data_IF_705368228990
#
_entry.id   IF_705368228990
#
_cell.length_a   1.000
_cell.length_b   1.000
_cell.length_c   1.000
_cell.angle_alpha   90.00
_cell.angle_beta   90.00
_cell.angle_gamma   90.00
#
_symmetry.space_group_name_H-M   'P 1'
#
loop_
_entity.id
_entity.type
_entity.pdbx_description
1 polymer ?
#
# COMPACT_ATOMS: atom_id res chain seq x y z
N UNK A 1 3.42 19.39 -10.55
CA UNK A 1 3.61 18.19 -9.91
C UNK A 1 2.66 17.89 -10.80
N UNK A 2 2.32 16.50 -11.55
CA UNK A 2 0.99 15.80 -11.93
C UNK A 2 0.26 15.54 -10.93
N UNK A 3 -1.02 15.13 -11.13
CA UNK A 3 -1.78 14.53 -10.17
C UNK A 3 -1.65 13.02 -9.80
N UNK A 4 -2.07 12.83 -8.80
CA UNK A 4 -2.01 11.52 -7.71
C UNK A 4 -3.37 11.14 -7.51
N UNK A 5 -3.38 9.75 -8.65
CA UNK A 5 -4.68 8.75 -7.99
C UNK A 5 -4.20 7.75 -6.62
N UNK A 6 -4.79 8.07 -5.87
CA UNK A 6 -5.29 7.32 -4.59
C UNK A 6 -6.23 6.21 -4.62
N UNK A 7 -5.70 4.89 -4.29
CA UNK A 7 -6.55 3.90 -4.30
C UNK A 7 -6.68 3.40 -3.27
N UNK A 8 -7.73 3.36 -2.35
CA UNK A 8 -7.95 3.35 -0.98
C UNK A 8 -9.41 2.14 -1.26
N UNK A 9 -9.05 0.88 -0.95
CA UNK A 9 -9.60 -0.49 -0.67
C UNK A 9 -10.39 0.19 0.59
N UNK A 10 -11.63 -0.36 1.16
CA UNK A 10 -12.15 -0.53 2.07
C UNK A 10 -13.26 -1.27 2.55
N UNK A 11 -13.58 -1.80 3.89
CA UNK A 11 -14.72 -2.31 4.05
C UNK A 11 -16.65 -1.88 4.26
N UNK A 12 -17.10 -2.20 3.73
CA UNK A 12 -18.54 -1.79 3.65
C UNK A 12 -18.69 -1.41 5.51
N UNK A 13 -19.44 -0.12 4.91
CA UNK A 13 -19.80 0.13 5.89
C UNK A 13 -18.63 1.23 7.14
N UNK A 14 -17.30 1.42 6.50
CA UNK A 14 -16.50 2.03 6.87
C UNK A 14 -15.97 3.05 6.55
N UNK A 15 -16.12 4.19 7.38
CA UNK A 15 -15.53 5.73 6.33
C UNK A 15 -14.29 6.05 6.79
N UNK A 16 -14.02 6.95 5.60
CA UNK A 16 -12.34 7.70 5.99
C UNK A 16 -12.54 8.73 7.21
N UNK A 17 -11.45 8.25 7.76
CA UNK A 17 -12.03 9.12 9.09
C UNK A 17 -11.53 10.57 8.33
N UNK A 18 -11.43 11.67 8.96
CA UNK A 18 -11.12 12.95 9.12
C UNK A 18 -9.51 13.26 8.96
N UNK A 19 -8.69 12.78 9.66
CA UNK A 19 -7.39 12.49 10.12
C UNK A 19 -6.87 11.79 8.72
N UNK A 20 -7.47 10.81 8.19
CA UNK A 20 -6.74 10.52 6.88
C UNK A 20 -6.76 11.15 5.73
N UNK A 21 -7.85 12.01 5.35
CA UNK A 21 -8.09 13.63 4.74
C UNK A 21 -7.34 14.00 4.89
N UNK A 22 -6.89 14.43 6.21
CA UNK A 22 -6.05 15.64 6.25
C UNK A 22 -4.58 15.53 6.12
N UNK A 23 -4.40 13.73 6.31
CA UNK A 23 -2.89 13.24 5.88
C UNK A 23 -3.24 13.66 3.87
N UNK A 24 -3.72 12.84 3.81
CA UNK A 24 -3.79 13.51 2.17
C UNK A 24 -3.81 14.67 1.71
N UNK A 25 -4.71 15.60 2.24
CA UNK A 25 -4.47 17.07 2.28
C UNK A 25 -3.23 17.79 2.23
N UNK A 26 -2.58 17.22 2.99
CA UNK A 26 -1.00 17.76 3.54
C UNK A 26 -0.03 17.42 2.90
N UNK A 27 0.03 16.52 1.92
CA UNK A 27 0.36 16.30 0.75
C UNK A 27 0.90 17.33 -0.47
N UNK A 28 0.45 18.43 -0.37
CA UNK A 28 0.60 20.19 -0.96
C UNK A 28 0.30 19.68 -2.56
N UNK A 29 0.00 17.95 -2.86
CA UNK A 29 -0.07 17.65 -4.69
C UNK A 29 -1.64 17.56 -4.72
N UNK A 30 -1.71 17.37 -6.38
CA UNK A 30 -3.42 17.65 -6.48
C UNK A 30 -3.74 16.08 -6.78
N UNK A 31 -5.16 15.54 -6.11
CA UNK A 31 -5.27 14.12 -6.42
C UNK A 31 -6.58 13.88 -6.53
N UNK A 32 -6.61 12.52 -7.04
CA UNK A 32 -8.26 11.34 -7.20
C UNK A 32 -8.22 10.63 -6.33
N UNK A 33 -9.29 10.09 -5.24
CA UNK A 33 -9.51 9.32 -4.95
C UNK A 33 -10.53 8.22 -4.98
N UNK A 34 -9.76 6.92 -5.72
CA UNK A 34 -10.61 6.12 -6.24
C UNK A 34 -10.90 5.49 -4.75
N UNK A 35 -11.96 4.82 -4.36
CA UNK A 35 -12.55 3.91 -3.05
C UNK A 35 -13.45 2.87 -3.95
N UNK A 36 -12.91 1.42 -3.58
CA UNK A 36 -13.57 0.45 -3.47
C UNK A 36 -13.95 -0.64 -2.12
N UNK A 37 -14.61 -1.29 -2.32
CA UNK A 37 -15.66 -1.81 -0.59
C UNK A 37 -15.30 -3.23 -1.10
N UNK A 38 -14.30 -3.92 -0.07
CA UNK A 38 -14.28 -5.48 -0.20
C UNK A 38 -16.10 -6.11 0.17
N UNK A 39 -16.42 -6.77 -0.70
CA UNK A 39 -17.82 -7.40 -0.05
C UNK A 39 -17.69 -7.95 0.81
N UNK A 40 -19.22 -8.17 1.80
CA UNK A 40 -18.91 -9.18 3.58
C UNK A 40 -18.43 -10.28 3.27
N UNK A 41 -17.11 -10.84 3.83
CA UNK A 41 -16.69 -11.99 3.75
C UNK A 41 -15.57 -12.11 2.66
N UNK A 42 -15.45 -11.11 1.71
CA UNK A 42 -14.68 -10.90 1.22
C UNK A 42 -13.14 -10.49 1.15
N UNK A 43 -12.13 -11.08 0.47
CA UNK A 43 -10.79 -10.45 0.84
C UNK A 43 -10.27 -8.82 0.33
N UNK A 44 -9.63 -8.42 0.82
CA UNK A 44 -8.93 -6.82 0.40
C UNK A 44 -8.17 -7.32 -0.87
N UNK A 45 -7.62 -7.91 -1.41
CA UNK A 45 -7.24 -8.61 -2.45
C UNK A 45 -8.34 -7.75 -3.92
N UNK A 46 -9.24 -8.37 -3.95
CA UNK A 46 -10.66 -8.13 -4.65
C UNK A 46 -10.62 -6.95 -4.53
N UNK A 47 -10.47 -6.51 -3.78
CA UNK A 47 -10.61 -4.50 -3.38
C UNK A 47 -9.46 -4.11 -4.26
N UNK A 48 -8.30 -4.51 -3.82
CA UNK A 48 -7.15 -4.29 -4.84
C UNK A 48 -7.43 -4.09 -5.82
N UNK A 49 -7.58 -5.18 -6.55
CA UNK A 49 -7.83 -5.27 -8.03
C UNK A 49 -8.60 -4.54 -8.55
N UNK A 50 -10.10 -4.54 -7.91
CA UNK A 50 -10.88 -4.21 -8.86
C UNK A 50 -10.35 -2.35 -8.92
N UNK A 51 -10.00 -2.21 -7.44
CA UNK A 51 -9.40 -0.34 -7.46
C UNK A 51 -8.34 0.09 -8.70
N UNK A 52 -7.61 -0.46 -9.04
CA UNK A 52 -6.69 -0.58 -9.80
C UNK A 52 -6.83 -0.06 -11.10
N UNK A 53 -7.49 -0.54 -11.56
CA UNK A 53 -7.83 -0.61 -13.48
C UNK A 53 -8.27 0.51 -13.45
N UNK A 54 -8.49 1.69 -12.11
CA UNK A 54 -9.17 3.39 -12.41
C UNK A 54 -7.81 3.92 -12.02
N UNK A 55 -7.09 3.75 -11.82
CA UNK A 55 -6.19 4.84 -11.83
C UNK A 55 -4.70 5.13 -13.23
N UNK A 56 -4.86 6.38 -13.83
CA UNK A 56 -4.44 6.27 -14.92
C UNK A 56 -2.69 7.07 -14.55
N UNK A 57 -2.61 7.93 -13.28
CA UNK A 57 -0.99 8.90 -13.30
C UNK A 57 0.19 7.56 -13.19
N UNK A 58 0.89 8.04 -13.42
CA UNK A 58 2.21 7.20 -13.86
C UNK A 58 2.77 6.63 -11.84
N UNK A 59 2.44 7.11 -11.08
CA UNK A 59 2.47 6.35 -9.70
C UNK A 59 0.89 6.72 -9.44
N UNK A 60 0.77 5.24 -8.63
CA UNK A 60 -0.19 5.14 -7.96
C UNK A 60 -0.10 4.90 -6.26
N UNK A 61 -0.86 5.49 -5.52
CA UNK A 61 -0.58 5.39 -3.76
C UNK A 61 -1.82 4.31 -3.80
N UNK A 62 -1.48 3.30 -3.48
CA UNK A 62 -2.50 2.53 -2.89
C UNK A 62 -2.35 2.78 -0.96
N UNK A 63 -3.40 3.15 -0.55
CA UNK A 63 -3.88 3.96 1.16
C UNK A 63 -4.65 2.93 2.22
N UNK A 64 -4.58 2.16 2.45
CA UNK A 64 -5.92 1.28 3.62
C UNK A 64 -6.54 2.79 4.17
N UNK A 65 -7.41 3.14 4.49
CA UNK A 65 -8.89 3.80 5.05
C UNK A 65 -8.04 4.14 6.68
N UNK A 66 -7.20 3.95 7.20
CA UNK A 66 -6.70 3.80 8.43
C UNK A 66 -5.40 4.52 8.53
N UNK A 67 -4.93 4.89 7.36
CA UNK A 67 -3.60 5.34 7.55
C UNK A 67 -3.67 6.67 7.13
N UNK A 68 -2.78 7.51 7.78
CA UNK A 68 -2.64 8.78 8.46
C UNK A 68 -0.77 8.69 7.68
N UNK A 69 -0.51 9.68 6.37
CA UNK A 69 0.34 10.06 5.56
C UNK A 69 1.14 10.88 6.68
N UNK A 70 2.29 11.13 6.69
CA UNK A 70 3.06 12.07 7.22
C UNK A 70 3.22 13.25 6.75
N UNK A 71 3.31 14.61 6.61
CA UNK A 71 3.58 15.63 5.47
C UNK A 71 4.53 15.59 4.72
N UNK A 72 4.37 15.76 3.46
CA UNK A 72 5.52 15.42 2.12
C UNK A 72 5.56 14.25 2.04
N UNK A 73 5.21 13.66 2.58
CA UNK A 73 5.89 11.67 2.62
C UNK A 73 5.48 11.18 0.88
N UNK A 74 4.24 11.69 0.36
CA UNK A 74 4.57 11.39 -1.20
C UNK A 74 4.89 11.54 -2.36
N UNK A 75 5.71 12.84 -1.53
CA UNK A 75 6.61 13.91 -2.65
C UNK A 75 8.21 13.05 -2.63
N UNK A 76 8.37 12.90 -1.16
CA UNK A 76 9.39 11.53 -1.16
C UNK A 76 9.71 10.38 -1.60
N UNK A 77 8.42 9.36 -1.69
CA UNK A 77 7.84 8.42 -2.41
C UNK A 77 8.13 8.28 -3.69
N UNK A 78 7.93 9.98 -4.18
CA UNK A 78 7.57 9.69 -5.55
C UNK A 78 9.67 9.90 -6.26
N UNK A 79 9.97 10.67 -5.19
CA UNK A 79 11.98 11.36 -5.72
C UNK A 79 11.84 10.14 -5.72
N UNK A 80 12.32 9.51 -4.67
CA UNK A 80 12.72 7.66 -4.33
C UNK A 80 12.43 7.13 -5.62
N UNK A 81 11.25 6.64 -6.20
CA UNK A 81 10.99 6.14 -7.16
C UNK A 81 11.77 6.87 -8.14
N UNK A 82 11.94 7.75 -8.96
CA UNK A 82 12.42 8.64 -10.24
C UNK A 82 13.55 8.34 -10.03
N UNK A 83 14.36 8.55 -8.60
CA UNK A 83 16.22 8.21 -8.60
C UNK A 83 16.44 6.52 -9.00
N UNK A 84 15.22 5.46 -7.97
CA UNK A 84 15.70 3.87 -8.56
C UNK A 84 14.90 3.19 -9.04
N UNK A 85 15.01 3.08 -10.66
CA UNK A 85 13.89 2.67 -11.88
C UNK A 85 14.30 1.36 -11.26
N UNK A 86 15.06 0.47 -11.04
CA UNK A 86 14.96 -0.96 -9.92
C UNK A 86 13.41 -0.96 -9.17
N UNK A 87 13.38 -0.26 -8.60
CA UNK A 87 12.18 -0.31 -7.62
C UNK A 87 10.98 0.15 -8.65
N UNK A 88 10.01 -1.35 -8.25
CA UNK A 88 8.46 -1.26 -8.49
C UNK A 88 7.55 -0.48 -7.89
N UNK A 89 7.98 -0.33 -6.74
CA UNK A 89 7.09 0.08 -5.72
C UNK A 89 7.65 0.61 -3.98
N UNK A 90 7.53 1.89 -3.86
CA UNK A 90 8.28 1.78 -2.22
C UNK A 90 7.24 2.11 -1.10
N UNK A 91 6.83 2.02 0.24
CA UNK A 91 6.13 2.12 1.15
C UNK A 91 6.43 2.56 2.03
N UNK A 92 5.42 3.52 2.88
CA UNK A 92 5.77 3.43 4.15
C UNK A 92 5.65 2.37 5.84
N UNK A 93 6.45 2.24 6.38
CA UNK A 93 6.19 1.62 7.60
C UNK A 93 5.91 2.14 8.78
N UNK A 94 4.72 1.42 9.35
CA UNK A 94 3.75 1.73 10.53
C UNK A 94 5.15 1.73 11.65
N UNK A 95 6.03 1.22 11.99
CA UNK A 95 6.97 0.39 12.87
C UNK A 95 8.35 1.65 12.89
N UNK A 96 9.12 2.52 13.73
CA UNK A 96 10.07 3.27 13.58
C UNK A 96 10.90 1.87 13.02
N UNK A 97 11.86 1.53 12.40
CA UNK A 97 12.95 0.35 11.70
C UNK A 97 14.13 0.44 12.84
N UNK A 98 14.94 -0.09 13.76
CA UNK A 98 15.64 -0.30 13.94
C UNK A 98 16.50 -0.69 13.70
N UNK A 99 16.43 -1.93 12.30
CA UNK A 99 16.51 -2.57 11.48
C UNK A 99 17.81 -2.46 10.55
N UNK A 100 18.53 -2.68 10.30
CA UNK A 100 19.62 -2.36 9.10
C UNK A 100 18.89 -1.81 7.80
N UNK A 101 19.57 -0.63 7.35
CA UNK A 101 19.11 -0.63 5.93
C UNK A 101 19.07 -1.49 5.27
N UNK A 102 19.51 -2.20 4.97
CA UNK A 102 19.18 -3.34 3.86
C UNK A 102 17.92 -4.27 4.29
N UNK A 103 17.51 -4.20 5.24
CA UNK A 103 16.25 -4.94 5.88
C UNK A 103 15.15 -3.89 5.66
N UNK A 104 14.99 -2.40 5.42
CA UNK A 104 14.04 -1.61 5.53
C UNK A 104 14.33 -1.55 3.51
N UNK A 105 15.47 -1.78 2.68
CA UNK A 105 14.91 -1.04 1.73
C UNK A 105 14.93 -2.40 0.78
N UNK A 106 14.93 -3.61 1.81
CA UNK A 106 14.50 -4.53 1.07
C UNK A 106 14.10 -5.87 2.09
N UNK A 107 13.28 -5.73 2.78
CA UNK A 107 12.12 -6.14 3.60
C UNK A 107 11.78 -7.94 2.80
N UNK A 108 11.59 -9.28 3.77
CA UNK A 108 11.20 -10.35 2.96
C UNK A 108 9.72 -9.75 2.52
N UNK A 109 9.31 -8.65 3.36
CA UNK A 109 7.55 -8.87 3.27
C UNK A 109 7.18 -7.14 3.33
N UNK A 110 6.77 -6.32 2.66
CA UNK A 110 5.76 -5.24 2.49
C UNK A 110 4.16 -5.46 3.06
N UNK A 111 3.58 -4.01 3.72
CA UNK A 111 2.25 -4.58 4.06
C UNK A 111 1.80 -3.47 2.88
N UNK A 112 0.76 -4.08 2.60
CA UNK A 112 -0.08 -2.82 1.44
C UNK A 112 -0.49 -1.58 2.12
N UNK A 113 -0.42 -1.38 3.32
CA UNK A 113 -1.40 -0.30 3.90
C UNK A 113 -0.48 1.23 3.38
N UNK A 114 0.66 1.44 3.01
CA UNK A 114 0.82 2.75 1.90
C UNK A 114 1.78 2.17 1.49
N UNK A 115 1.25 2.25 -0.20
CA UNK A 115 2.44 1.51 -1.21
C UNK A 115 2.32 2.59 -2.42
N UNK A 116 3.40 3.38 -2.90
CA UNK A 116 3.27 3.91 -4.26
C UNK A 116 3.66 3.09 -5.24
N UNK A 117 3.09 2.80 -5.85
CA UNK A 117 3.48 1.55 -7.17
C UNK A 117 4.04 2.71 -8.29
N UNK A 118 4.59 2.06 -9.17
CA UNK A 118 4.58 2.40 -10.50
C UNK A 118 3.73 1.72 -11.35
N UNK A 119 2.91 2.69 -12.16
CA UNK A 119 1.55 2.25 -13.10
C UNK A 119 1.53 0.85 -13.74
N UNK A 120 2.63 1.17 -14.43
CA UNK A 120 3.28 0.14 -14.98
C UNK A 120 3.16 -1.72 -14.65
N UNK A 121 3.93 -1.61 -13.62
CA UNK A 121 4.27 -2.52 -12.70
C UNK A 121 2.70 -3.28 -12.16
N UNK A 122 2.23 -2.10 -11.50
CA UNK A 122 0.82 -1.96 -10.59
C UNK A 122 -0.32 -3.13 -11.80
N UNK A 123 -0.17 -3.06 -12.99
CA UNK A 123 -0.96 -3.17 -13.88
C UNK A 123 -0.90 -4.82 -14.27
N UNK A 124 0.23 -5.10 -14.19
CA UNK A 124 0.67 -6.63 -14.33
C UNK A 124 0.58 -7.67 -12.80
N UNK A 125 0.25 -6.49 -11.83
CA UNK A 125 0.00 -7.35 -10.55
C UNK A 125 -0.87 -7.77 -9.94
N UNK A 126 -1.39 -9.08 -10.17
CA UNK A 126 -3.02 -9.43 -9.43
C UNK A 126 -2.96 -9.93 -8.10
N UNK A 127 -2.96 -9.01 -6.96
CA UNK A 127 -3.71 -9.13 -5.71
C UNK A 127 -4.42 -10.62 -5.55
N UNK A 128 -3.58 -11.52 -4.38
CA UNK A 128 -4.47 -12.74 -4.53
C UNK A 128 -3.65 -13.62 -3.31
N UNK A 129 -4.35 -14.15 -2.23
CA UNK A 129 -3.98 -14.90 -1.50
C UNK A 129 -2.88 -16.42 -2.56
N UNK A 130 -1.79 -16.68 -1.64
CA UNK A 130 -1.06 -17.75 -2.51
C UNK A 130 -1.49 -19.09 -2.22
N UNK A 131 -1.92 -19.33 -0.74
CA UNK A 131 -2.89 -20.93 -0.57
C UNK A 131 -4.01 -20.79 -1.24
N UNK A 132 -5.15 -20.17 -1.93
CA UNK A 132 -6.43 -20.06 -2.74
C UNK A 132 -5.83 -20.36 -3.89
N UNK A 133 -4.65 -19.97 -4.99
CA UNK A 133 -4.08 -20.06 -5.85
C UNK A 133 -3.34 -21.40 -5.81
N UNK A 134 -3.25 -22.62 -4.21
CA UNK A 134 -2.26 -23.54 -4.85
C UNK A 134 -0.82 -23.16 -4.52
N UNK A 135 -0.54 -21.79 -4.52
CA UNK A 135 0.92 -21.38 -4.37
C UNK A 135 1.60 -21.62 -3.07
N UNK A 136 2.45 -21.84 -2.89
CA UNK A 136 3.31 -22.50 -1.23
C UNK A 136 4.49 -21.52 -1.35
N UNK A 137 3.74 -20.06 -0.45
CA UNK A 137 4.90 -19.08 0.07
C UNK A 137 5.28 -19.79 1.33
N UNK A 138 7.10 -19.24 1.72
CA UNK A 138 7.19 -19.82 3.18
C UNK A 138 6.34 -18.82 4.12
N UNK A 139 6.21 -19.79 5.40
CA UNK A 139 5.22 -19.46 6.14
C UNK A 139 5.94 -18.37 7.16
N UNK A 140 5.79 -17.48 7.82
CA UNK A 140 3.63 -17.16 8.21
C UNK A 140 3.53 -16.19 6.69
N UNK A 141 3.63 -16.43 5.31
CA UNK A 141 3.65 -15.44 4.39
C UNK A 141 2.56 -16.19 3.52
N UNK A 142 2.19 -17.61 3.51
CA UNK A 142 1.62 -18.35 3.02
C UNK A 142 0.18 -17.90 2.52
N UNK A 143 -0.55 -17.26 3.11
CA UNK A 143 -1.66 -16.61 2.44
C UNK A 143 -1.89 -14.81 2.73
N UNK A 144 -0.59 -14.58 3.07
CA UNK A 144 -0.88 -13.14 2.53
C UNK A 144 -0.59 -12.62 1.14
N UNK A 145 -2.00 -11.55 0.75
CA UNK A 145 -1.80 -10.97 -0.60
C UNK A 145 -0.83 -10.40 -0.71
N UNK A 146 -0.28 -9.65 0.40
CA UNK A 146 0.73 -8.21 0.40
C UNK A 146 2.11 -8.96 0.29
N UNK A 147 2.45 -10.24 0.61
CA UNK A 147 3.57 -11.22 0.45
C UNK A 147 3.63 -11.91 -1.09
N UNK A 148 2.12 -12.03 -1.67
CA UNK A 148 2.29 -12.85 -3.12
C UNK A 148 2.62 -11.46 -4.01
N UNK A 149 2.05 -10.49 -4.15
CA UNK A 149 2.43 -9.03 -4.33
C UNK A 149 4.60 -8.77 -4.54
N UNK A 150 4.80 -8.87 -2.88
CA UNK A 150 6.52 -9.03 -3.33
C UNK A 150 6.75 -9.68 -3.87
N UNK A 151 6.35 -10.92 -3.99
CA UNK A 151 6.96 -12.09 -4.39
C UNK A 151 6.84 -12.53 -5.98
N UNK A 152 5.87 -11.40 -6.52
CA UNK A 152 5.49 -11.47 -8.12
C UNK A 152 6.33 -10.07 -8.27
N UNK A 153 6.88 -9.21 -7.59
CA UNK A 153 7.19 -8.28 -8.22
C UNK A 153 9.07 -8.44 -7.96
N UNK A 154 9.41 -9.01 -7.30
CA UNK A 154 10.66 -9.57 -7.14
C UNK A 154 10.92 -10.72 -8.34
N UNK A 155 10.22 -11.38 -8.13
CA UNK A 155 10.27 -12.71 -9.78
C UNK A 155 10.53 -11.74 -11.50
N UNK A 156 10.14 -10.53 -10.86
CA UNK A 156 10.34 -9.74 -12.69
C UNK A 156 11.12 -9.12 -12.88
N UNK A 157 12.30 -9.52 -11.35
CA UNK A 157 13.98 -8.75 -10.99
C UNK A 157 13.22 -7.35 -10.55
N UNK A 158 12.73 -7.23 -10.04
CA UNK A 158 12.11 -5.22 -9.54
C UNK A 158 12.67 -5.47 -7.97
N UNK A 159 12.77 -4.37 -7.38
CA UNK A 159 12.83 -4.29 -6.09
C UNK A 159 11.60 -3.58 -5.50
N UNK A 160 11.25 -4.01 -4.21
CA UNK A 160 10.06 -3.28 -3.19
C UNK A 160 10.47 -3.35 -1.79
N UNK A 161 10.31 -2.22 -1.16
CA UNK A 161 10.90 -2.20 0.18
C UNK A 161 10.24 -0.78 1.04
N UNK A 162 10.65 -0.59 1.55
CA UNK A 162 10.40 0.82 2.81
C UNK A 162 11.14 1.79 2.60
N UNK A 163 11.16 3.16 2.50
CA UNK A 163 11.05 4.27 2.22
C UNK A 163 12.39 4.90 3.66
N UNK A 164 13.30 4.84 4.01
CA UNK A 164 13.80 4.81 5.57
C UNK A 164 13.63 6.48 6.31
N UNK A 165 13.04 6.53 6.48
CA UNK A 165 13.61 7.47 8.18
C UNK A 165 11.83 7.95 8.03
N UNK A 166 10.82 7.53 7.20
CA UNK A 166 9.55 7.90 6.77
C UNK A 166 8.50 6.90 7.11
N UNK A 167 7.45 6.93 8.00
CA UNK A 167 6.75 6.79 8.68
C UNK A 167 5.32 7.01 8.62
N UNK A 168 4.06 6.32 8.42
CA UNK A 168 2.91 6.05 8.30
C UNK A 168 2.31 5.76 10.16
N UNK A 169 1.19 6.56 9.90
CA UNK A 169 0.28 5.90 11.26
C UNK A 169 -0.99 5.25 10.95
N UNK A 170 -0.77 4.29 11.40
CA UNK A 170 -2.18 3.71 12.01
C UNK A 170 -2.73 4.20 12.50
N UNK A 171 -4.46 4.42 12.49
CA UNK A 171 -5.87 4.89 13.39
C UNK A 171 -5.95 3.47 13.84
N UNK A 172 -5.94 3.33 15.55
CA UNK A 172 -6.34 2.06 15.85
C UNK A 172 -7.91 1.80 15.57
N UNK A 173 -8.33 0.35 15.76
CA UNK A 173 -9.24 0.29 15.03
C UNK A 173 -10.34 0.18 16.85
N UNK A 174 -10.45 1.33 16.71
CA UNK A 174 -11.48 1.81 18.02
C UNK A 174 -12.84 0.60 18.20
N UNK A 175 -12.89 -0.20 17.63
CA UNK A 175 -14.12 -1.46 18.20
C UNK A 175 -13.18 -2.02 19.52
N UNK A 176 -13.44 -1.09 20.48
CA UNK A 176 -13.72 -1.33 21.73
C UNK A 176 -14.89 -1.15 21.82
N UNK A 177 -15.78 -2.37 22.29
CA UNK A 177 -16.92 -2.93 22.89
C UNK A 177 -17.47 -1.72 23.22
N UNK A 178 -18.72 -1.06 22.66
CA UNK A 178 -19.49 0.05 23.66
C UNK A 178 -19.82 -0.96 25.08
N UNK A 179 -19.13 -0.41 25.96
CA UNK A 179 -19.44 -1.11 27.32
C UNK A 179 -22.02 -0.78 26.97
N UNK A 180 -22.02 -1.98 27.51
CA UNK A 180 -23.27 -1.71 27.66
C UNK A 180 -23.74 -0.98 29.48
#
# INVERSE_FOLDING_TARGET
MDMLDILMPTEEGRYISQEVLDGILSQEIPFRLWVSTKISGGDYAQARNNIKQYGRTQFLLMLDNDIILPAGAVKEMIEFLKSYPNYAAIALSKHDWTSSLKEVINPPHVEMSCVLFRKEILDEITFSEPRKEGRQLPEPYGGCECAQCCFDIRRKGLEIGFLPGLYAHHIPDTRLPLEE
#
